data_IF_632622655355
#
_entry.id   IF_632622655355
#
_cell.length_a   1.000
_cell.length_b   1.000
_cell.length_c   1.000
_cell.angle_alpha   90.00
_cell.angle_beta   90.00
_cell.angle_gamma   90.00
#
_symmetry.space_group_name_H-M   'P 1'
#
loop_
_entity.id
_entity.type
_entity.pdbx_description
1 polymer ?
#
# COMPACT_ATOMS: atom_id res chain seq x y z
N UNK A 1 65.60 29.40 -43.37
CA UNK A 1 65.69 30.34 -44.79
C UNK A 1 64.25 29.95 -44.85
N UNK A 2 63.74 31.06 -45.05
CA UNK A 2 62.10 31.51 -45.86
C UNK A 2 61.08 31.21 -45.01
N UNK A 3 60.18 32.09 -44.22
CA UNK A 3 59.26 33.76 -44.34
C UNK A 3 58.17 33.38 -44.90
N UNK A 4 57.75 34.22 -44.73
CA UNK A 4 56.25 34.92 -44.94
C UNK A 4 55.04 34.25 -45.60
N UNK A 5 54.03 34.98 -44.85
CA UNK A 5 52.95 35.18 -45.69
C UNK A 5 51.60 35.35 -44.57
N UNK A 6 51.82 36.75 -44.45
CA UNK A 6 50.49 37.27 -43.13
C UNK A 6 49.69 37.59 -44.12
N UNK A 7 48.35 37.41 -44.38
CA UNK A 7 47.28 37.93 -45.19
C UNK A 7 46.02 38.29 -44.90
N UNK A 8 45.84 39.30 -43.89
CA UNK A 8 44.72 39.97 -43.06
C UNK A 8 43.91 40.15 -44.59
N UNK A 9 42.53 39.85 -44.42
CA UNK A 9 41.27 40.22 -45.42
C UNK A 9 40.29 40.58 -44.42
N UNK A 10 40.46 41.82 -43.87
CA UNK A 10 39.12 42.50 -43.61
C UNK A 10 37.83 42.79 -44.38
N UNK A 11 36.86 41.81 -44.29
CA UNK A 11 35.38 42.13 -45.22
C UNK A 11 34.71 42.81 -43.92
N UNK A 12 34.69 44.71 -44.31
CA UNK A 12 32.96 44.91 -43.64
C UNK A 12 32.08 44.52 -44.24
N UNK A 13 31.14 43.65 -44.29
CA UNK A 13 30.10 43.38 -44.49
C UNK A 13 28.47 44.14 -43.58
N UNK A 14 28.00 45.48 -43.71
CA UNK A 14 27.39 45.12 -43.05
C UNK A 14 26.04 44.62 -43.77
N UNK A 15 25.28 44.31 -42.88
CA UNK A 15 24.44 42.95 -42.89
C UNK A 15 22.89 43.25 -42.02
N UNK A 16 22.33 44.70 -42.19
CA UNK A 16 21.02 44.60 -41.22
C UNK A 16 20.90 43.04 -40.83
N UNK A 17 20.89 42.96 -40.04
CA UNK A 17 20.46 41.16 -39.50
C UNK A 17 19.05 42.20 -38.95
N UNK A 18 17.90 41.97 -39.44
CA UNK A 18 16.71 42.09 -39.16
C UNK A 18 16.38 40.95 -37.78
N UNK A 19 16.70 41.33 -36.70
CA UNK A 19 16.12 40.78 -35.39
C UNK A 19 14.89 40.04 -35.81
N UNK A 20 14.95 38.93 -36.41
CA UNK A 20 14.01 37.83 -36.21
C UNK A 20 13.99 37.33 -34.13
N UNK A 21 13.07 38.34 -33.95
CA UNK A 21 12.10 38.15 -32.48
C UNK A 21 12.44 36.59 -32.27
N UNK A 22 13.29 35.66 -31.99
CA UNK A 22 13.42 34.02 -32.03
C UNK A 22 12.36 34.12 -30.96
N UNK A 23 10.79 34.16 -30.82
CA UNK A 23 10.12 33.88 -30.58
C UNK A 23 10.70 31.83 -29.66
N UNK A 24 11.44 32.13 -28.29
CA UNK A 24 11.82 30.90 -27.97
C UNK A 24 10.49 30.09 -27.79
N UNK A 25 10.26 28.86 -28.21
CA UNK A 25 8.58 28.43 -28.58
C UNK A 25 8.22 28.28 -26.67
N UNK A 26 7.07 28.13 -26.30
CA UNK A 26 6.80 28.13 -25.17
C UNK A 26 7.58 27.28 -24.07
N UNK A 27 8.36 27.78 -23.26
CA UNK A 27 8.78 26.19 -22.58
C UNK A 27 7.73 25.88 -21.58
N UNK A 28 7.43 24.42 -22.24
CA UNK A 28 6.01 23.73 -21.25
C UNK A 28 6.68 23.77 -20.02
N UNK A 29 6.06 24.23 -18.94
CA UNK A 29 6.77 23.62 -17.76
C UNK A 29 6.10 22.18 -17.48
N UNK A 30 7.08 21.62 -16.57
CA UNK A 30 6.97 20.14 -16.35
C UNK A 30 6.77 19.48 -14.97
N UNK A 31 5.87 18.97 -14.85
CA UNK A 31 5.71 18.55 -13.07
C UNK A 31 6.16 16.92 -13.37
N UNK A 32 6.80 16.24 -12.65
CA UNK A 32 7.16 14.71 -12.49
C UNK A 32 5.91 14.28 -11.21
N UNK A 33 5.31 13.23 -11.52
CA UNK A 33 4.38 12.37 -10.81
C UNK A 33 5.04 11.19 -10.60
N UNK A 34 5.32 11.04 -8.75
CA UNK A 34 6.08 9.51 -8.96
C UNK A 34 5.23 9.15 -7.71
N UNK A 35 4.92 7.69 -7.89
CA UNK A 35 4.99 6.94 -7.10
C UNK A 35 6.36 6.04 -6.64
N UNK A 36 6.44 6.78 -5.35
CA UNK A 36 7.20 5.81 -4.52
C UNK A 36 7.03 4.20 -3.90
N UNK A 37 7.90 3.15 -4.64
CA UNK A 37 7.60 2.33 -4.21
C UNK A 37 8.53 1.29 -2.76
N UNK A 38 9.84 2.65 -2.38
CA UNK A 38 10.37 2.51 -1.12
C UNK A 38 11.17 1.79 -1.48
N UNK A 39 12.61 2.48 -0.73
CA UNK A 39 14.02 0.97 -1.34
C UNK A 39 14.95 1.89 -1.58
N UNK A 40 15.67 2.36 0.04
CA UNK A 40 17.37 2.82 -0.25
C UNK A 40 18.14 1.31 -0.71
N UNK A 41 17.95 0.54 -2.16
CA UNK A 41 18.61 -0.01 -2.69
C UNK A 41 19.01 -1.53 -1.85
N UNK A 42 17.96 -2.05 -1.27
CA UNK A 42 17.74 -3.53 -0.65
C UNK A 42 16.79 -4.03 -1.89
N UNK A 43 17.23 -4.67 -2.71
CA UNK A 43 16.30 -5.04 -4.07
C UNK A 43 15.18 -5.90 -3.25
N UNK A 44 14.31 -6.12 -3.30
CA UNK A 44 13.63 -7.24 -3.36
C UNK A 44 12.08 -6.99 -2.41
N UNK A 45 11.64 -5.92 -1.88
CA UNK A 45 10.63 -6.13 -0.80
C UNK A 45 9.81 -4.81 -1.33
N UNK A 46 9.90 -4.14 -1.87
CA UNK A 46 8.86 -2.88 -2.17
C UNK A 46 7.81 -2.86 -1.89
N UNK A 47 7.70 -4.35 -3.08
CA UNK A 47 6.21 -4.63 -3.91
C UNK A 47 5.47 -5.85 -3.68
N UNK A 48 5.32 -6.04 -1.91
CA UNK A 48 5.14 -6.88 -1.70
C UNK A 48 3.66 -7.06 -1.65
N UNK A 49 3.04 -7.88 -2.33
CA UNK A 49 1.41 -8.11 -2.32
C UNK A 49 0.92 -8.33 -0.89
N UNK A 50 -0.26 -7.84 -0.76
CA UNK A 50 -0.91 -8.24 0.45
C UNK A 50 -0.74 -10.14 0.76
N UNK A 51 -1.44 -10.45 -0.44
CA UNK A 51 -1.69 -12.51 -0.33
C UNK A 51 -0.54 -12.73 -1.43
N UNK A 52 0.74 -11.88 -1.49
CA UNK A 52 1.86 -12.83 -1.91
C UNK A 52 1.85 -12.85 -2.78
N UNK A 53 0.72 -12.84 -3.94
CA UNK A 53 0.53 -13.48 -5.52
C UNK A 53 -0.02 -12.33 -6.06
N UNK A 54 -0.94 -10.98 -6.14
CA UNK A 54 -1.16 -9.92 -6.27
C UNK A 54 -0.04 -8.89 -6.95
N UNK A 55 -0.30 -8.32 -7.91
CA UNK A 55 0.82 -7.29 -7.85
C UNK A 55 0.18 -6.06 -6.57
N UNK A 56 1.53 -5.56 -6.07
CA UNK A 56 1.69 -4.46 -5.36
C UNK A 56 1.59 -2.80 -6.42
N UNK A 57 1.39 -2.04 -5.93
CA UNK A 57 1.52 -0.75 -6.99
C UNK A 57 0.81 -0.79 -7.65
N UNK A 58 -0.39 -1.46 -7.73
CA UNK A 58 -1.21 -1.46 -8.55
C UNK A 58 -2.03 0.02 -8.88
N UNK A 59 -1.60 0.58 -9.78
CA UNK A 59 -1.93 1.68 -10.34
C UNK A 59 -2.10 1.88 -11.94
N UNK A 60 -3.50 2.19 -12.34
CA UNK A 60 -3.87 2.20 -14.06
C UNK A 60 -3.92 3.51 -14.09
N UNK A 61 -4.80 4.82 -13.16
CA UNK A 61 -4.94 5.96 -13.83
C UNK A 61 -4.72 6.91 -12.32
N UNK A 62 -3.79 8.01 -12.96
CA UNK A 62 -4.16 8.96 -12.01
C UNK A 62 -5.05 10.24 -12.14
N UNK A 63 -5.83 10.44 -11.38
CA UNK A 63 -6.35 11.96 -10.96
C UNK A 63 -5.34 13.40 -10.84
N UNK A 64 -5.94 14.21 -11.47
CA UNK A 64 -4.80 15.77 -10.78
C UNK A 64 -5.82 16.34 -10.89
N UNK A 65 -5.42 17.63 -9.74
CA UNK A 65 -6.31 18.71 -9.53
C UNK A 65 -5.20 20.00 -9.44
N UNK A 66 -5.16 20.92 -9.76
CA UNK A 66 -4.25 22.52 -9.45
C UNK A 66 -5.32 23.55 -9.28
N UNK A 67 -4.24 23.80 -8.30
CA UNK A 67 -5.14 24.90 -7.67
C UNK A 67 -4.38 26.13 -7.26
N UNK A 68 -4.95 27.12 -8.25
CA UNK A 68 -4.03 28.48 -8.26
C UNK A 68 -3.86 29.05 -6.76
N UNK A 69 -3.30 30.25 -6.57
CA UNK A 69 -3.04 31.08 -4.93
C UNK A 69 -4.65 31.32 -4.78
N UNK A 70 -5.47 31.56 -5.38
CA UNK A 70 -6.76 32.05 -4.89
C UNK A 70 -7.53 30.73 -4.19
N UNK A 71 -6.82 29.57 -4.34
CA UNK A 71 -7.39 28.01 -4.17
C UNK A 71 -8.53 28.12 -4.83
N UNK A 72 -8.43 27.93 -6.46
CA UNK A 72 -9.51 27.87 -7.16
C UNK A 72 -8.90 26.77 -7.92
N UNK A 73 -9.98 25.69 -8.70
CA UNK A 73 -9.33 24.45 -9.33
C UNK A 73 -9.14 25.29 -10.81
N UNK A 74 -8.18 25.11 -11.04
CA UNK A 74 -7.72 25.47 -12.61
C UNK A 74 -7.22 24.30 -13.52
N UNK A 75 -7.54 22.68 -13.20
CA UNK A 75 -6.53 21.98 -13.45
C UNK A 75 -6.57 21.77 -15.06
N UNK A 76 -8.18 22.20 -15.76
CA UNK A 76 -8.77 21.45 -17.31
C UNK A 76 -7.90 23.29 -17.53
N UNK A 77 -7.26 24.18 -17.36
CA UNK A 77 -6.83 25.39 -17.93
C UNK A 77 -5.13 24.89 -18.22
N UNK A 78 -4.63 24.30 -16.51
CA UNK A 78 -3.68 24.71 -16.36
C UNK A 78 -2.78 22.90 -17.38
N UNK A 79 -3.17 22.03 -17.56
CA UNK A 79 -3.01 20.87 -18.40
C UNK A 79 -2.75 21.16 -19.31
N UNK A 80 -1.65 21.05 -20.32
CA UNK A 80 -1.12 21.34 -21.74
C UNK A 80 -2.36 20.05 -22.56
N UNK A 81 -2.43 21.03 -23.45
CA UNK A 81 -3.64 20.26 -24.56
C UNK A 81 -2.97 18.96 -25.17
N UNK A 82 -4.01 17.31 -24.88
CA UNK A 82 -3.53 16.08 -24.89
C UNK A 82 -3.00 15.67 -23.55
N UNK A 83 -3.20 16.33 -22.48
CA UNK A 83 -2.73 15.42 -20.92
C UNK A 83 -4.08 15.37 -20.51
N UNK A 84 -5.04 13.70 -20.93
CA UNK A 84 -5.75 13.35 -20.10
C UNK A 84 -5.84 13.26 -18.83
N UNK A 85 -6.96 13.65 -18.10
CA UNK A 85 -7.00 13.94 -16.74
C UNK A 85 -8.80 12.87 -16.64
N UNK A 86 -8.80 11.78 -15.92
CA UNK A 86 -7.81 11.41 -15.71
C UNK A 86 -6.63 10.99 -16.44
N UNK A 87 -5.54 10.93 -16.12
CA UNK A 87 -3.95 10.37 -16.97
C UNK A 87 -3.56 8.94 -16.84
N UNK A 88 -3.39 7.71 -18.07
CA UNK A 88 -3.37 6.91 -18.40
C UNK A 88 -2.00 6.52 -17.19
N UNK A 89 -1.73 5.76 -15.87
CA UNK A 89 -0.64 5.72 -15.58
C UNK A 89 0.13 4.28 -16.57
N UNK A 90 0.88 4.54 -17.06
CA UNK A 90 2.10 3.60 -18.06
C UNK A 90 3.42 3.18 -17.43
N UNK A 91 3.84 4.16 -16.58
CA UNK A 91 4.75 3.76 -15.59
C UNK A 91 4.92 3.04 -14.91
N UNK A 92 5.22 1.48 -15.50
CA UNK A 92 5.36 0.18 -14.51
C UNK A 92 6.27 0.24 -13.42
N UNK A 93 6.56 0.17 -12.17
CA UNK A 93 7.45 -0.43 -12.10
C UNK A 93 8.63 -1.32 -12.39
N UNK A 94 9.67 -0.36 -12.46
CA UNK A 94 11.15 -0.62 -13.24
C UNK A 94 11.64 -1.89 -12.35
N UNK A 95 11.22 -2.76 -13.10
CA UNK A 95 11.52 -4.44 -12.31
C UNK A 95 13.10 -4.82 -12.71
N UNK A 96 13.73 -3.61 -13.49
CA UNK A 96 15.11 -4.18 -13.67
C UNK A 96 16.30 -3.51 -12.82
N UNK A 97 16.14 -3.46 -11.27
CA UNK A 97 16.90 -2.55 -10.14
C UNK A 97 18.53 -3.26 -10.62
N UNK A 98 19.26 -2.35 -10.73
CA UNK A 98 20.70 -2.24 -11.08
C UNK A 98 20.56 -1.86 -9.62
N UNK A 99 21.86 -2.75 -8.87
CA UNK A 99 21.95 -2.35 -7.69
C UNK A 99 22.65 -0.91 -7.29
N UNK A 100 22.20 -0.04 -6.27
CA UNK A 100 22.63 0.87 -5.64
C UNK A 100 21.79 2.24 -6.41
N UNK A 101 21.17 2.06 -7.17
CA UNK A 101 20.58 3.60 -7.93
C UNK A 101 18.54 3.15 -7.22
N UNK A 102 18.03 4.36 -6.77
CA UNK A 102 16.95 4.41 -6.30
C UNK A 102 16.08 3.77 -7.61
N UNK A 103 15.98 2.72 -8.17
CA UNK A 103 14.91 2.06 -9.04
C UNK A 103 13.65 1.81 -9.23
N UNK A 104 13.10 1.64 -7.86
CA UNK A 104 11.94 1.39 -7.70
C UNK A 104 10.63 2.69 -8.06
N UNK A 105 11.05 3.42 -8.69
CA UNK A 105 10.51 5.16 -8.38
C UNK A 105 9.77 4.99 -10.17
N UNK A 106 8.52 4.94 -10.31
CA UNK A 106 7.86 4.62 -11.56
C UNK A 106 7.68 6.02 -11.51
N UNK A 107 7.97 6.80 -12.21
CA UNK A 107 7.61 7.94 -12.54
C UNK A 107 6.99 8.52 -13.94
N UNK A 108 6.04 9.46 -14.01
CA UNK A 108 5.46 10.17 -15.32
C UNK A 108 5.23 11.56 -15.25
N UNK A 109 5.66 12.58 -16.10
CA UNK A 109 5.72 13.68 -16.25
C UNK A 109 4.64 14.50 -17.28
N UNK A 110 4.11 15.57 -16.57
CA UNK A 110 3.11 16.07 -17.34
C UNK A 110 3.34 17.63 -17.52
N UNK A 111 2.83 18.04 -18.85
CA UNK A 111 2.86 19.03 -19.11
C UNK A 111 2.20 20.37 -19.14
N UNK A 112 2.28 21.34 -18.48
CA UNK A 112 1.66 22.37 -17.73
C UNK A 112 1.61 23.35 -19.17
N UNK A 113 0.23 24.02 -19.25
CA UNK A 113 0.21 25.55 -19.74
C UNK A 113 0.72 26.91 -19.18
N UNK A 114 1.22 27.74 -19.98
CA UNK A 114 1.47 28.89 -19.33
C UNK A 114 0.23 29.29 -17.88
N UNK A 115 0.38 29.89 -16.91
CA UNK A 115 -0.17 29.75 -15.60
C UNK A 115 -0.09 31.23 -15.53
N UNK A 116 -2.18 31.64 -15.25
CA UNK A 116 -2.93 32.68 -15.63
C UNK A 116 -2.17 33.58 -14.25
N UNK A 117 -1.73 33.49 -13.33
CA UNK A 117 -1.60 33.93 -12.33
C UNK A 117 -0.09 33.88 -11.55
N UNK A 118 0.35 34.51 -11.25
CA UNK A 118 1.60 34.61 -10.13
C UNK A 118 1.75 34.23 -9.03
N UNK A 119 2.67 33.33 -7.95
CA UNK A 119 2.31 32.84 -7.03
C UNK A 119 2.03 31.32 -6.32
N UNK A 120 2.12 30.70 -5.38
CA UNK A 120 1.72 29.48 -4.93
C UNK A 120 0.56 28.45 -5.69
N UNK A 121 0.62 27.65 -6.22
CA UNK A 121 -0.32 27.21 -7.00
C UNK A 121 -0.19 25.23 -5.84
N UNK A 122 -0.84 24.77 -5.78
CA UNK A 122 -1.26 23.69 -4.78
C UNK A 122 -1.25 22.18 -5.85
N UNK A 123 -0.86 21.16 -6.28
CA UNK A 123 -1.34 20.51 -6.90
C UNK A 123 -1.52 19.07 -6.00
N UNK A 124 -2.31 18.46 -5.96
CA UNK A 124 -3.55 17.60 -5.50
C UNK A 124 -3.36 16.05 -6.83
N UNK A 125 -2.68 14.76 -6.36
CA UNK A 125 -3.05 13.63 -7.23
C UNK A 125 -3.39 12.95 -6.64
N UNK A 126 -3.98 12.05 -7.01
CA UNK A 126 -4.23 10.37 -6.47
C UNK A 126 -4.27 8.97 -7.32
N UNK A 127 -3.47 8.44 -7.25
CA UNK A 127 -3.92 7.50 -8.37
C UNK A 127 -4.64 5.96 -8.04
N UNK A 128 -4.92 4.96 -8.72
CA UNK A 128 -6.22 3.80 -8.22
C UNK A 128 -6.13 3.37 -9.52
N UNK A 129 -6.23 1.98 -9.12
CA UNK A 129 -6.36 0.83 -10.46
C UNK A 129 -7.13 1.05 -11.04
N UNK A 130 -8.71 0.33 -10.85
CA UNK A 130 -9.68 0.72 -11.80
C UNK A 130 -10.53 1.39 -11.51
N UNK A 131 -11.80 2.05 -12.16
CA UNK A 131 -12.95 2.93 -11.83
C UNK A 131 -13.52 1.88 -10.67
N UNK A 132 -13.86 2.89 -9.90
CA UNK A 132 -15.24 2.61 -8.72
C UNK A 132 -14.90 1.65 -7.69
N UNK A 133 -12.99 1.18 -7.01
CA UNK A 133 -12.56 0.90 -6.20
C UNK A 133 -13.13 2.15 -4.77
N UNK A 134 -13.04 3.12 -5.26
CA UNK A 134 -13.50 4.29 -4.76
C UNK A 134 -14.43 5.11 -5.06
N UNK A 135 -15.32 6.49 -4.71
CA UNK A 135 -16.21 7.36 -4.94
C UNK A 135 -15.15 8.37 -3.94
N UNK A 136 -14.42 9.54 -4.72
CA UNK A 136 -13.98 10.53 -4.59
C UNK A 136 -14.86 12.19 -4.72
N UNK A 137 -14.76 12.30 -3.60
CA UNK A 137 -15.51 13.69 -3.21
C UNK A 137 -14.30 14.55 -2.71
N UNK A 138 -15.11 16.07 -2.61
CA UNK A 138 -13.93 17.14 -2.10
C UNK A 138 -13.30 17.93 -3.08
N UNK A 139 -12.80 18.69 -3.12
CA UNK A 139 -11.75 19.21 -3.83
C UNK A 139 -12.21 20.32 -4.59
N UNK A 140 -13.07 20.95 -3.81
CA UNK A 140 -14.16 22.42 -4.17
C UNK A 140 -12.52 23.67 -4.48
N UNK A 141 -13.21 24.32 -3.23
CA UNK A 141 -12.42 25.28 -3.07
C UNK A 141 -10.71 25.35 -2.54
N UNK A 142 -10.69 24.20 -2.08
CA UNK A 142 -9.44 23.83 -0.97
C UNK A 142 -9.26 22.39 -1.11
N UNK A 143 -7.42 22.66 -1.23
CA UNK A 143 -6.89 21.52 -1.62
C UNK A 143 -6.89 20.64 -0.52
N UNK A 144 -7.30 20.78 0.39
CA UNK A 144 -7.41 20.03 1.71
C UNK A 144 -8.11 18.79 2.38
N UNK A 145 -9.30 18.73 1.55
CA UNK A 145 -10.30 17.93 1.48
C UNK A 145 -11.02 16.87 0.85
N UNK A 146 -10.07 15.73 0.25
CA UNK A 146 -10.83 14.86 -0.72
C UNK A 146 -11.03 13.83 0.31
N UNK A 147 -12.20 13.56 -0.18
CA UNK A 147 -12.81 12.31 0.79
C UNK A 147 -12.76 11.40 -0.16
N UNK A 148 -12.39 10.03 0.02
CA UNK A 148 -12.52 8.39 -0.39
C UNK A 148 -13.89 8.15 0.48
N UNK A 149 -14.41 7.17 -0.72
CA UNK A 149 -15.39 6.03 0.21
C UNK A 149 -15.92 5.37 -0.62
N UNK A 150 -15.58 4.09 0.07
CA UNK A 150 -15.67 2.57 -0.14
C UNK A 150 -17.28 2.33 -0.67
N UNK A 151 -17.64 1.91 -1.87
CA UNK A 151 -19.09 1.91 -2.63
C UNK A 151 -19.26 0.23 -2.01
N UNK A 152 -18.35 -0.46 -1.67
CA UNK A 152 -18.06 -1.98 -1.40
C UNK A 152 -17.48 -2.26 -0.02
N UNK A 153 -17.03 -3.59 0.52
CA UNK A 153 -16.30 -3.93 0.88
C UNK A 153 -15.24 -4.80 0.79
N UNK A 154 -14.74 -4.51 -0.34
CA UNK A 154 -13.56 -4.65 -0.76
C UNK A 154 -12.40 -3.64 -0.92
N UNK A 155 -11.38 -3.20 -0.21
CA UNK A 155 -10.50 -2.14 0.16
C UNK A 155 -9.48 -2.89 -0.60
N UNK A 156 -9.23 -1.90 -1.92
CA UNK A 156 -8.11 -1.67 -3.17
C UNK A 156 -6.95 -0.61 -2.45
N UNK A 157 -5.81 -0.58 -3.06
CA UNK A 157 -4.83 0.24 -3.33
C UNK A 157 -5.56 2.07 -3.63
N UNK A 158 -5.11 2.94 -2.94
CA UNK A 158 -5.38 3.79 -3.06
C UNK A 158 -3.84 5.04 -3.14
N UNK A 159 -3.04 5.66 -4.25
CA UNK A 159 -2.22 6.52 -3.69
C UNK A 159 -2.57 7.88 -3.82
N UNK A 160 -2.13 8.71 -2.87
CA UNK A 160 -2.11 10.34 -3.17
C UNK A 160 -1.09 10.81 -2.80
N UNK A 161 -0.97 12.21 -3.20
CA UNK A 161 0.21 12.92 -3.28
C UNK A 161 -0.17 14.38 -3.38
N UNK A 162 0.47 15.27 -2.83
CA UNK A 162 0.64 16.64 -3.04
C UNK A 162 1.82 17.39 -2.68
N UNK A 163 2.26 18.72 -3.74
CA UNK A 163 2.77 19.44 -3.60
C UNK A 163 2.51 20.98 -3.86
N UNK A 164 3.38 21.61 -3.59
CA UNK A 164 3.34 23.66 -4.20
C UNK A 164 3.84 23.51 -4.74
N UNK A 165 3.96 24.67 -5.96
CA UNK A 165 5.13 25.05 -6.66
C UNK A 165 4.50 26.67 -7.04
N UNK A 166 5.53 27.56 -6.82
CA UNK A 166 5.72 28.63 -7.74
C UNK A 166 5.66 28.83 -8.48
N UNK A 167 4.75 30.07 -9.10
CA UNK A 167 4.74 30.38 -10.29
C UNK A 167 5.25 32.03 -10.45
N UNK A 168 6.23 32.31 -11.93
CA UNK A 168 6.84 33.70 -12.18
C UNK A 168 6.16 33.69 -13.55
N UNK A 169 5.44 34.70 -13.98
CA UNK A 169 5.47 35.30 -15.34
C UNK A 169 4.95 33.98 -16.33
N UNK A 170 4.07 33.38 -15.36
CA UNK A 170 3.42 32.33 -15.91
C UNK A 170 3.66 30.84 -16.16
N UNK A 171 4.79 30.58 -15.89
CA UNK A 171 5.66 29.67 -15.63
C UNK A 171 6.10 29.09 -14.24
N UNK A 172 6.78 27.78 -14.17
CA UNK A 172 7.46 26.89 -12.82
C UNK A 172 8.75 27.92 -12.79
N UNK A 173 8.50 28.64 -11.36
CA UNK A 173 9.84 29.31 -10.67
C UNK A 173 10.98 27.81 -10.75
N UNK A 174 12.38 29.07 -11.19
CA UNK A 174 13.25 28.22 -11.27
C UNK A 174 14.05 27.88 -9.15
N UNK A 175 14.12 26.56 -9.18
CA UNK A 175 14.16 25.74 -7.84
C UNK A 175 13.07 25.79 -7.10
N UNK A 176 12.07 25.91 -7.44
CA UNK A 176 10.29 25.10 -6.70
C UNK A 176 10.31 23.86 -7.57
N UNK A 177 9.96 23.05 -6.43
CA UNK A 177 9.35 21.75 -6.45
C UNK A 177 9.08 21.35 -7.90
N UNK A 178 9.33 20.04 -8.53
CA UNK A 178 8.58 20.02 -9.78
C UNK A 178 8.30 18.26 -9.83
N UNK A 179 7.97 18.02 -8.38
CA UNK A 179 8.08 16.37 -8.22
C UNK A 179 6.37 16.23 -6.81
N UNK A 180 5.84 15.55 -7.20
CA UNK A 180 4.76 15.02 -6.41
C UNK A 180 4.63 13.79 -6.22
N UNK A 181 5.11 13.49 -5.33
CA UNK A 181 5.38 11.84 -4.63
C UNK A 181 3.97 11.43 -4.43
N UNK A 182 3.46 10.30 -4.54
CA UNK A 182 2.21 9.82 -4.11
C UNK A 182 2.52 8.55 -3.56
N UNK A 183 2.30 8.43 -1.99
CA UNK A 183 2.00 7.47 -1.08
C UNK A 183 0.72 7.02 -0.95
N UNK A 184 0.52 5.50 -0.69
CA UNK A 184 -0.09 4.61 -0.32
C UNK A 184 -0.96 5.18 0.70
N UNK A 185 -2.49 5.25 0.33
CA UNK A 185 -3.56 5.90 1.78
C UNK A 185 -3.87 4.95 2.18
N UNK A 186 -3.56 3.33 1.85
CA UNK A 186 -4.28 2.48 2.79
C UNK A 186 -3.29 1.62 3.69
N UNK A 187 -3.97 0.58 4.92
CA UNK A 187 -2.63 -0.20 5.49
C UNK A 187 -2.84 -1.23 4.48
N UNK A 188 -2.09 -2.40 5.20
CA UNK A 188 -1.94 -4.20 5.01
C UNK A 188 -1.74 -4.65 5.75
N UNK A 189 -3.04 -5.82 6.16
CA UNK A 189 -3.01 -6.81 7.01
C UNK A 189 -2.77 -8.32 6.58
N UNK A 190 -1.93 -8.93 6.75
CA UNK A 190 -1.20 -10.27 6.60
C UNK A 190 -1.78 -11.60 7.64
N UNK A 191 -2.23 -12.45 7.85
CA UNK A 191 -2.36 -13.18 8.64
C UNK A 191 -1.67 -14.51 8.22
N UNK A 192 -0.79 -15.13 8.79
CA UNK A 192 -0.37 -16.29 8.40
C UNK A 192 -0.49 -17.18 9.81
N UNK A 193 -0.73 -18.42 9.73
CA UNK A 193 -1.19 -19.35 10.82
C UNK A 193 -0.66 -20.93 10.42
N UNK A 194 -0.11 -21.57 11.29
CA UNK A 194 -0.03 -22.86 11.75
C UNK A 194 -0.76 -23.58 12.45
N UNK A 195 -0.51 -24.74 12.74
CA UNK A 195 -1.16 -26.08 13.65
C UNK A 195 -2.45 -26.25 14.01
N UNK A 196 -3.10 -25.66 12.70
CA UNK A 196 -4.49 -25.35 13.36
C UNK A 196 -5.36 -26.57 13.78
N UNK A 197 -6.10 -26.53 15.26
CA UNK A 197 -6.65 -27.95 16.19
C UNK A 197 -7.80 -28.13 15.16
N UNK A 198 -7.81 -29.29 15.03
CA UNK A 198 -9.12 -30.12 14.40
C UNK A 198 -10.24 -30.15 15.57
N UNK A 199 -10.01 -30.14 16.73
CA UNK A 199 -11.21 -30.01 17.80
C UNK A 199 -10.51 -28.80 18.84
N UNK A 200 -12.04 -28.36 19.79
CA UNK A 200 -11.42 -27.50 20.56
C UNK A 200 -12.30 -27.71 21.62
N UNK A 201 -12.17 -27.81 22.93
CA UNK A 201 -13.48 -27.37 24.29
C UNK A 201 -14.36 -26.69 23.68
N UNK A 202 -15.35 -26.76 23.81
CA UNK A 202 -17.09 -25.86 24.01
C UNK A 202 -17.07 -24.69 25.25
N UNK A 203 -16.69 -23.68 24.84
CA UNK A 203 -16.52 -22.72 26.46
C UNK A 203 -17.95 -22.81 26.50
N UNK A 204 -19.02 -23.11 25.98
CA UNK A 204 -20.44 -22.47 26.32
C UNK A 204 -21.02 -24.25 26.76
N UNK A 205 -20.61 -25.48 26.77
CA UNK A 205 -21.34 -26.91 26.92
C UNK A 205 -19.57 -27.52 27.87
N UNK A 206 -20.20 -27.36 29.08
CA UNK A 206 -18.66 -28.04 29.85
C UNK A 206 -18.82 -29.84 29.37
N UNK A 207 -17.24 -30.39 29.23
CA UNK A 207 -16.68 -31.21 28.99
C UNK A 207 -17.38 -31.46 27.07
N UNK A 208 -17.81 -30.65 26.67
CA UNK A 208 -18.10 -30.69 25.60
C UNK A 208 -16.85 -30.24 24.27
N UNK A 209 -16.88 -31.19 22.82
CA UNK A 209 -15.78 -30.97 22.06
C UNK A 209 -16.74 -30.59 20.57
N UNK A 210 -16.42 -29.32 20.36
CA UNK A 210 -16.60 -29.16 18.84
C UNK A 210 -15.48 -29.18 17.97
N UNK A 211 -15.68 -28.66 16.54
CA UNK A 211 -14.76 -28.53 15.80
C UNK A 211 -14.65 -26.84 15.10
N UNK A 212 -13.11 -27.24 15.10
CA UNK A 212 -12.67 -25.06 14.56
C UNK A 212 -13.21 -25.75 12.92
N UNK A 213 -14.12 -24.26 12.87
CA UNK A 213 -14.80 -24.59 11.20
C UNK A 213 -13.59 -23.30 10.73
N UNK A 214 -13.85 -21.88 11.68
CA UNK A 214 -13.01 -21.00 10.89
C UNK A 214 -11.79 -20.15 12.02
N UNK A 215 -10.87 -19.63 11.12
CA UNK A 215 -10.29 -18.50 11.95
C UNK A 215 -10.43 -17.25 11.35
N UNK A 216 -10.93 -16.47 12.10
CA UNK A 216 -11.20 -15.17 11.93
C UNK A 216 -10.20 -13.97 12.77
N UNK A 217 -9.62 -12.75 12.00
CA UNK A 217 -9.08 -11.64 12.66
C UNK A 217 -10.23 -11.01 12.06
N UNK A 218 -10.44 -10.19 13.26
CA UNK A 218 -11.23 -9.13 13.61
C UNK A 218 -10.60 -7.63 14.24
N UNK A 219 -11.09 -6.47 13.58
CA UNK A 219 -10.60 -5.01 13.69
C UNK A 219 -11.55 -4.41 15.02
N UNK A 220 -10.91 -4.02 15.62
CA UNK A 220 -11.63 -3.13 16.47
C UNK A 220 -12.98 -2.29 16.10
N UNK A 221 -12.66 -1.58 14.92
CA UNK A 221 -13.08 -0.85 14.18
C UNK A 221 -13.46 -1.09 12.92
N UNK A 222 -14.07 -0.18 11.98
CA UNK A 222 -14.12 -0.38 10.27
C UNK A 222 -14.27 0.56 10.16
N UNK A 223 -13.90 1.96 9.07
CA UNK A 223 -14.61 2.70 8.15
C UNK A 223 -14.63 2.52 7.00
N UNK A 224 -15.83 3.24 6.22
CA UNK A 224 -16.08 2.77 4.71
C UNK A 224 -15.20 4.08 4.47
N UNK A 225 -15.06 5.43 4.89
CA UNK A 225 -13.99 6.68 3.93
C UNK A 225 -13.23 6.82 5.11
N UNK A 226 -12.14 7.69 4.30
CA UNK A 226 -10.83 8.70 4.60
C UNK A 226 -10.98 9.73 3.91
N UNK A 227 -10.28 10.72 4.24
CA UNK A 227 -9.73 12.08 3.83
C UNK A 227 -8.17 11.60 3.55
N UNK A 228 -7.89 12.00 2.22
CA UNK A 228 -6.61 12.36 1.79
C UNK A 228 -6.28 13.50 0.73
N UNK A 229 -5.04 13.90 0.02
CA UNK A 229 -4.14 13.25 0.66
C UNK A 229 -3.73 14.18 2.33
N UNK A 230 -3.24 13.29 3.20
CA UNK A 230 -2.86 14.21 4.58
C UNK A 230 -1.57 13.40 5.21
N UNK A 231 -0.83 13.96 6.10
CA UNK A 231 -0.13 13.15 7.11
C UNK A 231 -0.54 12.18 7.40
N UNK A 232 0.61 11.75 8.10
CA UNK A 232 0.53 9.90 8.71
C UNK A 232 -0.02 10.06 9.24
N UNK A 233 -1.07 10.86 9.69
CA UNK A 233 -2.41 10.68 10.97
C UNK A 233 -3.50 9.95 10.25
N UNK A 234 -4.06 9.29 10.96
CA UNK A 234 -5.27 8.48 10.87
C UNK A 234 -6.43 9.35 11.19
N UNK A 235 -7.07 9.63 10.07
CA UNK A 235 -8.14 10.75 9.87
C UNK A 235 -9.73 9.83 9.52
N UNK A 236 -9.67 8.39 10.03
CA UNK A 236 -10.81 7.96 9.97
C UNK A 236 -11.31 7.51 11.18
N UNK A 237 -12.59 7.91 11.73
CA UNK A 237 -13.43 7.70 12.97
C UNK A 237 -13.61 7.00 12.39
N UNK A 238 -13.09 5.61 13.36
CA UNK A 238 -13.40 4.40 13.67
C UNK A 238 -15.10 4.14 14.30
N UNK A 239 -16.13 3.69 13.93
CA UNK A 239 -17.24 3.00 14.39
C UNK A 239 -16.67 2.14 15.40
N UNK A 240 -16.78 1.84 16.64
CA UNK A 240 -16.60 0.78 17.41
C UNK A 240 -17.29 -0.40 17.14
N UNK A 241 -17.28 -0.80 16.26
CA UNK A 241 -17.80 -1.95 15.67
C UNK A 241 -17.03 -3.19 15.20
N UNK A 242 -16.44 -4.16 16.16
CA UNK A 242 -15.62 -5.30 15.56
C UNK A 242 -16.05 -5.96 14.35
N UNK A 243 -15.12 -6.01 13.46
CA UNK A 243 -15.47 -6.47 11.87
C UNK A 243 -14.56 -6.80 11.51
N UNK A 244 -15.12 -8.26 10.90
CA UNK A 244 -14.59 -9.15 10.36
C UNK A 244 -13.54 -8.10 9.49
N UNK A 245 -12.31 -8.95 9.37
CA UNK A 245 -11.55 -8.46 8.41
C UNK A 245 -10.40 -9.58 7.71
N UNK A 246 -10.21 -10.06 8.53
CA UNK A 246 -9.30 -11.66 7.42
C UNK A 246 -10.89 -12.90 7.57
N UNK A 247 -10.44 -13.95 7.16
CA UNK A 247 -11.86 -15.10 7.37
C UNK A 247 -10.71 -16.30 6.44
N UNK A 248 -10.54 -17.58 7.18
CA UNK A 248 -10.11 -18.56 6.83
C UNK A 248 -11.27 -19.88 7.09
N UNK A 249 -11.74 -20.05 6.26
CA UNK A 249 -12.95 -21.43 6.09
C UNK A 249 -12.33 -22.73 5.64
N UNK A 250 -12.41 -23.35 7.34
CA UNK A 250 -11.04 -24.57 7.05
C UNK A 250 -11.84 -25.47 6.12
N UNK A 251 -13.66 -25.37 6.07
CA UNK A 251 -14.04 -26.23 5.29
C UNK A 251 -13.96 -26.75 3.87
N UNK A 252 -13.16 -25.51 2.64
CA UNK A 252 -12.90 -25.22 1.68
C UNK A 252 -11.28 -26.44 1.75
N UNK A 253 -11.13 -27.18 2.56
CA UNK A 253 -10.42 -27.87 2.63
C UNK A 253 -10.57 -29.54 1.88
N UNK A 254 -9.78 -30.04 1.11
CA UNK A 254 -10.61 -31.07 -0.10
C UNK A 254 -11.13 -31.90 0.99
N UNK A 255 -10.39 -32.23 2.65
CA UNK A 255 -10.27 -33.33 3.02
C UNK A 255 -10.80 -32.97 4.54
N UNK A 256 -11.51 -31.62 4.65
CA UNK A 256 -11.65 -31.67 5.63
C UNK A 256 -12.40 -32.82 6.67
N UNK A 257 -13.91 -32.90 6.33
CA UNK A 257 -14.43 -33.85 6.39
C UNK A 257 -13.95 -35.64 6.99
N UNK A 258 -12.96 -35.64 6.24
CA UNK A 258 -11.78 -36.87 6.29
C UNK A 258 -11.23 -36.38 7.79
N UNK A 259 -10.75 -35.36 8.12
CA UNK A 259 -9.75 -34.87 9.27
C UNK A 259 -10.49 -34.80 10.82
N UNK A 260 -12.13 -33.87 10.23
CA UNK A 260 -12.72 -34.06 11.33
C UNK A 260 -12.79 -35.40 12.09
N UNK A 261 -13.68 -36.10 11.11
CA UNK A 261 -13.71 -37.64 11.61
C UNK A 261 -12.93 -38.32 12.08
N UNK A 262 -11.47 -38.41 11.40
CA UNK A 262 -10.96 -39.08 12.34
C UNK A 262 -9.97 -38.20 13.24
N UNK A 263 -10.35 -37.37 13.50
CA UNK A 263 -10.00 -36.82 15.04
C UNK A 263 -10.98 -37.11 16.04
N UNK A 264 -12.09 -37.06 15.59
CA UNK A 264 -13.14 -38.04 16.96
C UNK A 264 -13.12 -36.87 17.85
N UNK A 265 -12.61 -36.99 19.67
CA UNK A 265 -12.33 -36.00 20.35
C UNK A 265 -11.07 -35.72 20.80
N UNK A 266 -10.17 -36.11 20.10
CA UNK A 266 -8.67 -35.78 20.19
C UNK A 266 -8.25 -34.54 19.99
N UNK A 267 -7.72 -33.93 21.40
CA UNK A 267 -7.85 -32.56 21.00
C UNK A 267 -6.26 -32.20 20.78
N UNK A 268 -5.57 -33.19 20.12
CA UNK A 268 -4.13 -33.25 19.99
C UNK A 268 -4.02 -32.78 18.78
N UNK A 269 -4.79 -33.58 18.06
CA UNK A 269 -4.91 -33.68 16.15
C UNK A 269 -5.11 -32.22 15.91
N UNK A 270 -4.30 -31.80 14.58
CA UNK A 270 -4.50 -30.39 13.82
C UNK A 270 -4.50 -30.77 12.39
N UNK A 271 -4.78 -30.06 11.80
CA UNK A 271 -5.43 -30.04 10.44
C UNK A 271 -4.02 -30.27 9.64
N UNK A 272 -3.92 -31.29 8.78
CA UNK A 272 -2.99 -31.69 7.60
C UNK A 272 -3.18 -30.32 6.15
N UNK A 273 -2.52 -29.83 5.89
CA UNK A 273 -2.36 -29.04 4.75
C UNK A 273 -1.41 -28.63 4.03
N UNK A 274 -1.75 -29.51 2.52
CA UNK A 274 -0.01 -29.36 1.87
C UNK A 274 0.21 -27.94 1.52
N UNK A 275 2.04 -28.14 1.70
CA UNK A 275 2.40 -26.89 1.33
C UNK A 275 2.22 -26.25 -0.06
N UNK A 276 1.66 -24.43 -0.03
CA UNK A 276 1.18 -24.11 -0.97
C UNK A 276 2.55 -24.44 -2.13
N UNK A 277 2.18 -23.89 -3.40
CA UNK A 277 3.63 -24.02 -4.42
C UNK A 277 3.44 -22.88 -5.39
N UNK A 278 4.51 -22.43 -6.07
CA UNK A 278 4.16 -21.20 -6.92
C UNK A 278 4.34 -19.74 -6.04
N UNK A 279 3.62 -19.19 -6.90
CA UNK A 279 3.83 -17.28 -6.29
C UNK A 279 3.19 -17.69 -4.80
N UNK A 280 2.54 -18.47 -4.01
CA UNK A 280 1.96 -18.49 -3.07
C UNK A 280 2.63 -19.58 -2.06
N UNK A 281 3.90 -19.89 -2.37
CA UNK A 281 4.39 -20.99 -1.71
C UNK A 281 4.46 -20.26 0.25
N UNK A 282 3.95 -21.69 0.49
CA UNK A 282 3.94 -21.34 1.88
C UNK A 282 4.36 -23.14 2.80
N UNK A 283 4.81 -22.97 3.98
CA UNK A 283 5.04 -24.24 4.89
C UNK A 283 3.97 -25.25 5.21
N UNK A 284 4.05 -26.00 5.17
CA UNK A 284 3.31 -27.45 5.32
C UNK A 284 2.31 -26.92 6.68
N UNK A 285 0.99 -27.22 6.63
CA UNK A 285 -0.05 -26.77 8.10
C UNK A 285 -0.48 -25.26 8.37
N UNK A 286 -0.20 -24.47 7.26
CA UNK A 286 -0.46 -23.59 7.26
C UNK A 286 -1.24 -22.60 6.33
N UNK A 287 -1.85 -21.64 6.73
CA UNK A 287 -2.37 -20.59 5.53
C UNK A 287 -2.00 -19.24 5.75
N UNK A 288 -2.08 -18.76 4.55
CA UNK A 288 -1.85 -17.07 4.46
C UNK A 288 -3.01 -16.73 3.80
N UNK A 289 -3.48 -15.46 4.36
CA UNK A 289 -4.41 -14.68 3.78
C UNK A 289 -3.74 -13.60 4.06
N UNK A 290 -4.20 -12.21 3.16
CA UNK A 290 -4.07 -10.47 3.57
C UNK A 290 -5.24 -9.59 3.08
N UNK A 291 -5.48 -8.59 3.15
CA UNK A 291 -6.22 -7.77 2.70
C UNK A 291 -5.85 -6.30 3.34
N UNK A 292 -6.10 -5.50 2.06
CA UNK A 292 -6.60 -3.81 2.85
C UNK A 292 -7.18 -3.42 3.85
N UNK A 293 -6.78 -2.61 4.19
CA UNK A 293 -7.82 -1.70 5.05
C UNK A 293 -8.05 -0.16 5.01
N UNK A 294 -8.84 0.34 5.13
CA UNK A 294 -8.98 1.71 5.79
C UNK A 294 -8.54 2.02 6.98
N UNK A 295 -7.24 3.05 6.75
CA UNK A 295 -6.83 3.25 8.06
C UNK A 295 -7.90 3.87 9.47
N UNK A 296 -7.32 3.42 10.93
CA UNK A 296 -8.63 3.75 11.21
C UNK A 296 -7.74 4.23 12.80
N UNK A 297 -8.44 4.84 13.71
CA UNK A 297 -8.03 5.12 15.10
C UNK A 297 -8.42 4.18 16.09
N UNK A 298 -6.98 3.58 16.86
CA UNK A 298 -7.90 2.90 18.43
C UNK A 298 -8.75 3.41 18.58
N UNK A 299 -9.67 2.39 18.96
CA UNK A 299 -11.07 2.52 20.47
C UNK A 299 -10.33 2.34 21.52
N UNK A 300 -10.38 3.18 22.49
CA UNK A 300 -9.79 3.03 23.55
C UNK A 300 -10.27 1.69 24.55
N UNK A 301 -9.53 0.95 24.91
CA UNK A 301 -9.52 -0.20 25.59
C UNK A 301 -10.06 -1.61 24.97
N UNK A 302 -9.65 -1.19 23.84
CA UNK A 302 -10.30 -2.33 22.87
C UNK A 302 -8.94 -3.08 22.25
N UNK A 303 -8.29 -4.26 21.75
CA UNK A 303 -7.83 -4.80 20.97
C UNK A 303 -8.17 -4.54 19.58
N UNK A 304 -7.01 -3.48 18.77
CA UNK A 304 -7.00 -3.32 17.83
C UNK A 304 -7.62 -4.39 16.92
N UNK A 305 -6.45 -5.50 16.81
CA UNK A 305 -6.66 -6.82 16.47
C UNK A 305 -7.16 -7.89 16.85
N UNK A 306 -8.20 -8.66 16.52
CA UNK A 306 -8.59 -10.19 17.63
C UNK A 306 -8.40 -11.08 17.22
N UNK A 307 -8.30 -12.30 17.17
CA UNK A 307 -8.09 -14.08 16.24
C UNK A 307 -8.72 -14.24 17.02
N UNK A 308 -9.62 -15.14 16.29
CA UNK A 308 -10.59 -15.89 16.82
C UNK A 308 -10.27 -17.29 15.89
N UNK A 309 -10.84 -18.88 16.71
CA UNK A 309 -10.88 -20.23 16.36
C UNK A 309 -12.65 -19.83 16.58
N UNK A 310 -13.41 -20.13 15.68
CA UNK A 310 -14.63 -20.43 15.76
C UNK A 310 -15.38 -21.88 15.34
N UNK A 311 -16.46 -22.13 15.80
CA UNK A 311 -17.12 -23.36 15.69
C UNK A 311 -17.99 -23.07 14.10
N UNK A 312 -18.73 -24.01 13.74
CA UNK A 312 -19.74 -23.91 12.98
C UNK A 312 -20.76 -22.87 13.32
N UNK A 313 -21.22 -22.27 12.18
CA UNK A 313 -22.61 -21.26 12.55
C UNK A 313 -23.79 -21.79 12.79
N UNK A 314 -24.07 -21.07 13.92
CA UNK A 314 -25.81 -21.60 14.83
C UNK A 314 -26.46 -20.67 14.78
N UNK A 315 -27.88 -20.63 14.40
CA UNK A 315 -28.26 -19.27 14.46
C UNK A 315 -28.16 -17.93 14.54
N UNK A 316 -27.10 -18.12 12.66
CA UNK A 316 -26.51 -16.87 12.36
C UNK A 316 -25.11 -16.34 13.16
N UNK A 317 -24.78 -16.97 14.28
CA UNK A 317 -23.67 -16.56 14.78
C UNK A 317 -22.22 -17.60 15.29
N UNK A 318 -21.12 -17.87 14.75
CA UNK A 318 -20.09 -18.62 15.11
C UNK A 318 -19.56 -18.90 16.70
N UNK A 319 -19.79 -19.50 17.21
CA UNK A 319 -19.47 -19.86 18.66
C UNK A 319 -17.92 -19.60 18.73
N UNK A 320 -17.80 -18.90 19.69
CA UNK A 320 -16.23 -18.29 19.76
C UNK A 320 -15.32 -19.85 20.32
N UNK A 321 -14.42 -20.15 20.43
CA UNK A 321 -13.83 -21.56 20.96
C UNK A 321 -12.42 -20.66 21.56
N UNK A 322 -11.98 -19.92 20.79
CA UNK A 322 -10.43 -19.38 21.63
C UNK A 322 -10.62 -18.09 21.49
N UNK A 323 -10.22 -16.85 21.73
CA UNK A 323 -9.58 -15.59 21.12
C UNK A 323 -8.37 -15.11 21.85
N UNK A 324 -7.68 -14.18 20.95
CA UNK A 324 -6.32 -13.75 21.32
C UNK A 324 -6.35 -12.49 20.80
N UNK A 325 -5.70 -11.26 21.25
CA UNK A 325 -5.35 -9.81 21.66
C UNK A 325 -4.01 -10.45 20.65
N UNK A 326 -3.93 -9.35 19.56
CA UNK A 326 -2.55 -9.15 19.32
C UNK A 326 -2.14 -8.26 19.15
N UNK A 327 -1.08 -7.73 19.90
CA UNK A 327 0.13 -7.47 20.73
C UNK A 327 1.00 -6.27 19.84
N UNK A 328 1.13 -5.30 19.89
CA UNK A 328 2.21 -4.68 19.00
C UNK A 328 3.40 -4.24 19.92
N UNK A 329 4.08 -5.02 19.61
CA UNK A 329 5.40 -4.71 20.63
C UNK A 329 5.90 -2.98 20.55
N UNK A 330 5.93 -2.70 19.89
CA UNK A 330 6.35 -1.21 19.31
C UNK A 330 5.70 -0.17 19.83
N UNK A 331 4.93 -0.52 20.97
CA UNK A 331 3.78 0.52 22.13
C UNK A 331 4.38 0.43 23.06
N UNK A 332 5.10 1.60 23.29
CA UNK A 332 5.83 2.04 24.20
C UNK A 332 5.47 1.68 25.83
N UNK A 333 4.04 2.08 25.52
CA UNK A 333 3.70 2.81 27.28
C UNK A 333 2.05 1.85 26.88
N UNK A 334 1.10 1.55 28.38
CA UNK A 334 -0.19 1.38 27.97
C UNK A 334 -0.31 -0.33 27.35
N UNK A 335 -1.72 -0.22 27.48
CA UNK A 335 -1.97 -1.90 26.68
C UNK A 335 -1.80 -1.67 25.10
N UNK A 336 -0.78 -2.81 24.89
CA UNK A 336 0.38 -2.56 23.69
C UNK A 336 -1.25 -3.91 22.66
N UNK A 337 -2.05 -4.18 23.05
CA UNK A 337 -3.23 -4.36 21.93
C UNK A 337 -4.07 -3.49 21.08
N UNK A 338 -3.56 -1.79 21.98
CA UNK A 338 -4.74 -0.82 21.22
C UNK A 338 -3.38 0.34 20.75
N UNK A 339 -3.51 0.22 19.72
CA UNK A 339 -3.00 0.86 18.98
C UNK A 339 -3.66 1.22 17.37
N UNK A 340 -3.17 2.17 16.62
CA UNK A 340 -4.04 2.73 15.40
C UNK A 340 -3.33 2.31 14.42
N UNK A 341 -4.25 1.58 13.64
CA UNK A 341 -4.27 1.32 11.77
C UNK A 341 -3.71 2.37 11.19
N UNK A 342 -2.26 2.56 10.91
CA UNK A 342 -2.07 3.98 9.76
C UNK A 342 -1.78 3.88 8.34
N UNK A 343 -2.06 4.55 7.61
CA UNK A 343 -1.18 4.60 6.31
C UNK A 343 -0.58 4.18 5.83
N UNK A 344 -0.27 3.21 4.70
CA UNK A 344 1.35 2.69 4.23
C UNK A 344 2.41 1.64 5.06
N UNK A 345 1.73 1.58 6.22
CA UNK A 345 1.50 0.30 7.19
C UNK A 345 1.42 -0.62 6.93
N UNK A 346 1.96 -1.85 6.70
CA UNK A 346 1.94 -2.91 7.17
C UNK A 346 2.09 -3.84 8.51
N UNK A 347 0.83 -4.72 8.23
CA UNK A 347 0.39 -5.30 9.83
C UNK A 347 0.27 -6.49 9.85
N UNK A 348 1.88 -7.47 10.13
CA UNK A 348 2.05 -8.93 9.60
C UNK A 348 1.46 -9.78 10.95
N UNK A 349 0.58 -10.63 10.64
CA UNK A 349 0.46 -11.55 12.05
C UNK A 349 0.89 -12.88 11.00
N UNK A 350 2.60 -12.83 12.20
CA UNK A 350 3.02 -14.23 11.45
C UNK A 350 3.69 -13.66 10.54
N UNK A 351 5.03 -14.00 9.63
CA UNK A 351 5.98 -13.30 8.69
C UNK A 351 5.37 -14.34 7.51
N UNK A 352 5.32 -14.07 6.29
CA UNK A 352 5.70 -14.59 5.20
C UNK A 352 6.52 -13.85 4.81
N UNK A 353 7.55 -14.50 4.09
CA UNK A 353 8.56 -14.52 2.83
C UNK A 353 8.10 -14.37 1.47
N UNK A 354 8.44 -13.87 0.49
CA UNK A 354 8.48 -13.80 -1.21
C UNK A 354 9.31 -15.09 -1.42
N UNK A 355 8.94 -15.94 -2.38
CA UNK A 355 9.73 -17.01 -2.42
C UNK A 355 10.28 -15.94 -3.75
N UNK A 356 11.12 -16.18 -4.29
CA UNK A 356 12.59 -15.94 -4.81
C UNK A 356 11.95 -15.79 -6.74
N UNK A 357 10.90 -16.40 -7.22
CA UNK A 357 10.18 -16.29 -8.01
C UNK A 357 9.34 -14.95 -8.61
N UNK A 358 9.05 -14.56 -7.13
CA UNK A 358 8.73 -13.49 -7.89
C UNK A 358 8.59 -12.21 -7.83
N UNK A 359 9.69 -11.71 -7.07
CA UNK A 359 10.24 -10.30 -6.82
C UNK A 359 11.72 -10.23 -7.83
N UNK A 360 11.52 -11.10 -8.97
CA UNK A 360 12.58 -10.63 -9.70
C UNK A 360 14.17 -10.24 -9.40
N UNK A 361 14.00 -10.54 -8.11
CA UNK A 361 15.62 -10.82 -7.22
C UNK A 361 16.41 -11.65 -7.45
N UNK A 362 17.37 -11.76 -7.30
CA UNK A 362 18.58 -12.91 -7.36
C UNK A 362 17.94 -13.80 -6.37
N UNK A 363 18.03 -15.03 -6.06
CA UNK A 363 17.63 -15.85 -5.38
C UNK A 363 18.77 -15.93 -4.37
N UNK A 364 18.06 -15.72 -3.20
CA UNK A 364 18.79 -15.68 -1.90
C UNK A 364 18.38 -17.37 -2.13
N UNK A 365 19.80 -18.24 -1.86
CA UNK A 365 19.39 -19.36 -1.88
C UNK A 365 19.29 -20.21 -1.10
N UNK A 366 19.02 -19.20 0.26
CA UNK A 366 17.77 -19.81 1.24
C UNK A 366 16.36 -20.02 0.72
N UNK A 367 16.20 -20.63 -0.25
CA UNK A 367 15.15 -21.61 -0.55
C UNK A 367 13.55 -21.61 0.19
N UNK A 368 12.71 -21.71 -0.06
CA UNK A 368 11.51 -21.71 -0.38
C UNK A 368 11.24 -22.18 1.56
N UNK A 369 10.56 -20.98 2.28
CA UNK A 369 9.80 -21.39 3.07
C UNK A 369 10.87 -21.18 4.31
N UNK A 370 12.22 -21.15 4.59
CA UNK A 370 12.81 -21.53 5.43
C UNK A 370 12.95 -20.19 6.51
N UNK A 371 12.36 -19.07 6.19
CA UNK A 371 12.00 -17.53 6.45
C UNK A 371 10.70 -17.32 6.93
N UNK A 372 9.99 -18.77 6.25
CA UNK A 372 8.50 -17.97 7.12
C UNK A 372 8.00 -18.34 8.34
N UNK A 373 7.49 -17.28 8.92
CA UNK A 373 7.53 -17.50 10.85
C UNK A 373 5.68 -17.48 10.53
N UNK A 374 5.08 -18.39 10.44
CA UNK A 374 3.66 -18.76 10.64
C UNK A 374 3.30 -18.79 12.11
N UNK A 375 2.41 -17.93 12.78
CA UNK A 375 2.03 -18.10 14.00
C UNK A 375 1.13 -19.41 14.60
N UNK A 376 2.39 -20.45 15.60
CA UNK A 376 1.54 -21.57 16.01
C UNK A 376 0.06 -21.46 17.08
N UNK A 377 -1.01 -21.27 16.26
CA UNK A 377 -2.25 -21.57 16.70
C UNK A 377 -2.21 -22.57 17.19
N UNK A 378 -1.76 -23.62 18.23
CA UNK A 378 -1.76 -24.71 18.85
C UNK A 378 -0.77 -24.21 20.37
N UNK A 379 0.13 -23.22 20.22
CA UNK A 379 1.10 -23.30 21.26
C UNK A 379 0.93 -21.87 21.91
N UNK A 380 0.53 -20.99 21.36
CA UNK A 380 0.73 -19.34 21.35
C UNK A 380 -0.30 -18.84 22.50
N UNK A 381 0.18 -18.52 23.23
CA UNK A 381 -0.86 -17.63 24.35
C UNK A 381 -0.93 -16.21 24.47
N UNK A 382 -0.11 -15.37 23.55
CA UNK A 382 0.22 -14.34 22.77
C UNK A 382 0.53 -14.24 21.37
N UNK A 383 0.11 -13.36 21.18
CA UNK A 383 0.25 -13.19 19.28
C UNK A 383 0.61 -11.69 19.24
N UNK A 384 1.60 -11.79 18.30
CA UNK A 384 2.32 -10.35 18.44
C UNK A 384 2.04 -10.09 16.69
N UNK A 385 1.90 -8.80 16.54
CA UNK A 385 2.14 -8.64 15.02
C UNK A 385 3.03 -7.40 14.75
N UNK A 386 4.05 -7.77 13.77
CA UNK A 386 5.13 -6.87 13.69
C UNK A 386 4.53 -5.76 12.52
N UNK A 387 4.91 -4.86 12.77
CA UNK A 387 4.27 -3.71 12.08
C UNK A 387 5.44 -2.81 11.62
N UNK A 388 5.09 -2.69 10.14
CA UNK A 388 6.08 -1.80 8.98
C UNK A 388 5.63 -0.72 8.80
N UNK A 389 6.32 0.23 8.99
CA UNK A 389 5.86 1.75 9.41
C UNK A 389 6.32 2.64 7.95
N UNK A 390 6.74 1.61 6.91
CA UNK A 390 6.90 2.44 5.84
C UNK A 390 6.56 1.12 4.76
N UNK A 391 5.44 0.61 4.61
CA UNK A 391 4.83 -0.46 3.75
C UNK A 391 5.83 -0.39 2.08
N UNK A 392 6.10 0.96 2.03
CA UNK A 392 7.04 0.45 0.46
C UNK A 392 8.87 0.36 0.81
N UNK A 393 9.15 0.29 2.00
CA UNK A 393 10.04 0.13 2.42
C UNK A 393 9.82 -1.35 3.46
N UNK A 394 10.15 -2.42 3.18
CA UNK A 394 9.57 -3.50 3.95
C UNK A 394 11.26 -4.06 4.07
N UNK A 395 11.52 -3.74 5.67
CA UNK A 395 12.43 -4.27 5.79
C UNK A 395 12.91 -5.85 6.74
N UNK A 396 13.65 -6.85 6.35
CA UNK A 396 14.00 -7.80 6.85
C UNK A 396 14.16 -7.26 8.17
N UNK A 397 13.11 -7.21 9.42
CA UNK A 397 14.30 -7.63 10.66
C UNK A 397 14.88 -8.41 11.18
N UNK A 398 15.77 -8.93 10.56
CA UNK A 398 16.75 -10.16 11.04
C UNK A 398 16.17 -9.97 12.77
N UNK A 399 16.25 -11.04 12.86
CA UNK A 399 15.77 -11.52 14.38
C UNK A 399 17.72 -11.39 14.86
N UNK A 400 18.44 -10.13 15.31
CA UNK A 400 19.12 -10.43 16.19
C UNK A 400 18.92 -11.33 17.29
#
# INVERSE_FOLDING_TARGET
>A
MSAVGMMMLAACSDDESVAMDKQDPPSLSEITLSLNSGGDGLNTRANRPVNSSEAANNVAKVQIYIYNPSGTDVTAAALSAGTANPLAWTAGPSDAATPGTDEHKASQTIKLNKLAADGTYTIVVYGYNDVADYTVSGGGNTADAFTATLPGATVSELFAGRATFEVENGNLKAGTASEVELKRQVAGLLGYFKNIPVKYPDPNASGAITTVKYIRVYASSASSAFTFPSAMSVNATGNATKTKVLEYDLSILSDYAAQVSAAGSDLTKKFTIAAGTGSVATVANSLVSGKFLIPFSAVTNTPTFTIQLEANEVSGSSPVLKSWKVVNSAVSSGDKSVYDVQRNYFYSIGTKNLSATTDGGTSDPGTTGDDDQPIDLSQETVITVTVNDAWDVIYNLGLE
#
